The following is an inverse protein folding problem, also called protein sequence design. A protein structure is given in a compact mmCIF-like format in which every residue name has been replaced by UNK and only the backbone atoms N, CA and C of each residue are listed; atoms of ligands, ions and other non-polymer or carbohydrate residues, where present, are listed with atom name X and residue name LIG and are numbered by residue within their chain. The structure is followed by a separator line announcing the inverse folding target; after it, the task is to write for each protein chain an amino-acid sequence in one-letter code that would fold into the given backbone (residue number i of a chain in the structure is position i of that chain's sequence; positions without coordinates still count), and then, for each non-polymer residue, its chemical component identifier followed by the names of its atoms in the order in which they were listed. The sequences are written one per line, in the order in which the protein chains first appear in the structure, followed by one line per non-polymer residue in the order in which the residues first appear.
data_IF_324045667477
#
_entry.id   IF_324045667477
#
_cell.length_a   1.000
_cell.length_b   1.000
_cell.length_c   1.000
_cell.angle_alpha   90.00
_cell.angle_beta   90.00
_cell.angle_gamma   90.00
#
_symmetry.space_group_name_H-M   'P 1'
#
loop_
_entity.id
_entity.type
_entity.pdbx_description
1 polymer ?
#
# COMPACT_ATOMS: atom_id res chain seq x y z
N UNK A 1 -18.10 10.63 -7.47
CA UNK A 1 -17.85 10.19 -6.17
C UNK A 1 -16.74 9.30 -6.07
N UNK A 2 -17.18 8.33 -6.32
CA UNK A 2 -15.69 6.55 -5.78
C UNK A 2 -14.58 6.99 -6.28
N UNK A 3 -14.69 7.48 -7.70
CA UNK A 3 -13.09 8.08 -7.95
C UNK A 3 -12.30 9.41 -7.75
N UNK A 4 -13.21 9.88 -7.05
CA UNK A 4 -12.63 11.31 -6.20
C UNK A 4 -12.42 10.88 -4.76
N UNK A 5 -12.95 10.26 -4.20
CA UNK A 5 -13.05 9.75 -2.81
C UNK A 5 -11.67 8.70 -2.72
N UNK A 6 -12.15 7.66 -3.14
CA UNK A 6 -10.73 6.95 -3.58
C UNK A 6 -9.64 7.00 -4.48
N UNK A 7 -9.49 7.55 -5.07
CA UNK A 7 -8.65 7.38 -6.20
C UNK A 7 -8.52 6.53 -7.32
N UNK A 8 -9.19 5.79 -7.80
CA UNK A 8 -9.52 4.84 -8.36
C UNK A 8 -10.94 4.62 -8.71
N UNK A 9 -11.38 3.31 -9.62
CA UNK A 9 -12.15 2.64 -10.01
C UNK A 9 -12.63 1.35 -9.62
N UNK A 10 -11.82 0.74 -8.67
CA UNK A 10 -11.98 -0.54 -7.94
C UNK A 10 -12.87 -0.34 -7.08
N UNK A 11 -14.37 -0.51 -7.30
CA UNK A 11 -15.16 -0.74 -6.18
C UNK A 11 -15.34 -1.84 -6.15
N UNK A 12 -15.25 -2.26 -5.19
CA UNK A 12 -15.75 -3.49 -4.08
C UNK A 12 -16.96 -4.02 -5.03
N UNK A 13 -17.15 -5.38 -5.27
CA UNK A 13 -18.50 -6.14 -5.39
C UNK A 13 -19.45 -5.84 -4.08
N UNK A 14 -18.98 -5.60 -2.60
CA UNK A 14 -19.86 -5.71 -1.61
C UNK A 14 -19.24 -3.88 -1.54
N UNK A 15 -20.01 -3.16 -1.37
CA UNK A 15 -19.76 -1.26 -1.24
C UNK A 15 -20.95 -0.98 -0.45
N UNK A 16 -20.29 -0.83 1.17
CA UNK A 16 -21.52 -1.00 2.13
C UNK A 16 -21.86 1.09 2.21
N UNK A 17 -21.03 1.46 2.32
CA UNK A 17 -21.74 2.93 1.42
C UNK A 17 -22.35 3.14 0.62
N UNK A 18 -22.36 2.31 -0.31
CA UNK A 18 -23.56 2.60 -1.52
C UNK A 18 -23.47 0.70 -2.67
N UNK A 19 -24.56 0.69 -1.33
CA UNK A 19 -24.51 -1.21 -2.31
C UNK A 19 -24.77 -1.04 -3.82
N UNK A 20 -26.11 -0.38 -3.88
CA UNK A 20 -26.39 -0.45 -5.33
C UNK A 20 -25.31 -0.44 -6.63
N UNK A 21 -24.20 0.63 -5.74
CA UNK A 21 -23.07 0.74 -6.88
C UNK A 21 -22.31 -0.74 -7.07
N UNK A 22 -22.23 -1.20 -6.07
CA UNK A 22 -20.89 -2.25 -5.51
C UNK A 22 -21.49 -3.24 -6.56
N UNK A 23 -22.92 -3.32 -7.07
CA UNK A 23 -24.19 -4.16 -7.51
C UNK A 23 -23.40 -4.13 -8.63
N UNK A 24 -24.06 -3.07 -8.98
CA UNK A 24 -23.75 -2.41 -10.84
C UNK A 24 -22.69 -2.64 -11.37
N UNK A 25 -21.12 -2.52 -10.77
CA UNK A 25 -19.84 -2.73 -11.21
C UNK A 25 -19.80 -3.78 -11.30
N UNK A 26 -20.26 -5.12 -9.95
CA UNK A 26 -20.01 -6.65 -10.49
C UNK A 26 -21.08 -6.62 -11.92
N UNK A 27 -21.81 -6.66 -11.98
CA UNK A 27 -22.63 -6.75 -13.42
C UNK A 27 -21.69 -6.39 -14.36
N UNK A 28 -21.72 -4.95 -14.15
CA UNK A 28 -20.54 -4.51 -15.46
C UNK A 28 -19.26 -5.51 -15.74
N UNK A 29 -18.53 -5.47 -15.27
CA UNK A 29 -17.45 -6.80 -15.33
C UNK A 29 -18.16 -8.26 -15.40
N UNK A 30 -19.28 -8.69 -15.28
CA UNK A 30 -19.70 -9.98 -15.77
C UNK A 30 -19.78 -9.99 -16.65
N UNK A 31 -20.93 -8.50 -17.05
CA UNK A 31 -21.06 -8.67 -18.73
C UNK A 31 -19.91 -8.62 -19.99
N UNK A 32 -19.19 -7.71 -19.39
CA UNK A 32 -17.44 -7.75 -19.89
C UNK A 32 -16.61 -9.36 -20.01
N UNK A 33 -16.45 -9.63 -18.80
CA UNK A 33 -16.28 -11.00 -18.74
C UNK A 33 -17.02 -12.59 -20.19
N UNK A 34 -18.13 -11.32 -20.02
CA UNK A 34 -19.30 -12.81 -20.93
C UNK A 34 -18.61 -12.10 -22.39
N UNK A 35 -18.36 -10.97 -23.06
CA UNK A 35 -17.99 -10.19 -24.20
C UNK A 35 -19.75 -9.93 -24.42
N UNK A 36 -20.50 -9.92 -23.48
CA UNK A 36 -22.23 -9.39 -23.51
C UNK A 36 -22.16 -7.87 -23.31
N UNK A 37 -21.20 -6.58 -23.10
CA UNK A 37 -21.03 -5.33 -22.56
C UNK A 37 -21.11 -4.77 -24.27
N UNK A 38 -21.97 -4.08 -24.40
CA UNK A 38 -22.67 -2.91 -25.61
C UNK A 38 -21.29 -1.88 -25.39
N UNK A 39 -20.84 -2.16 -26.90
CA UNK A 39 -19.66 -1.02 -27.22
C UNK A 39 -20.10 -0.03 -26.68
N UNK A 40 -21.16 0.65 -26.61
CA UNK A 40 -20.89 2.12 -26.08
C UNK A 40 -20.79 2.23 -24.41
N UNK A 41 -21.43 1.67 -23.93
CA UNK A 41 -20.73 1.05 -22.69
C UNK A 41 -19.64 0.97 -22.18
N UNK A 42 -18.93 0.22 -23.07
CA UNK A 42 -17.56 -0.26 -23.07
C UNK A 42 -16.68 1.44 -22.95
N UNK A 43 -16.59 1.70 -24.10
CA UNK A 43 -15.72 3.00 -24.47
C UNK A 43 -16.66 4.04 -23.31
N UNK A 44 -17.29 4.47 -22.48
CA UNK A 44 -17.50 5.08 -21.31
C UNK A 44 -17.42 4.73 -20.39
N UNK A 45 -16.60 3.47 -19.95
CA UNK A 45 -16.34 3.03 -18.68
C UNK A 45 -14.56 3.02 -19.07
N UNK A 46 -14.21 2.52 -20.27
CA UNK A 46 -12.28 3.51 -20.49
C UNK A 46 -12.64 4.84 -20.48
N UNK A 47 -13.15 5.37 -21.13
CA UNK A 47 -12.93 6.50 -21.32
C UNK A 47 -12.49 7.47 -19.31
N UNK A 48 -13.30 6.83 -18.71
CA UNK A 48 -13.18 7.27 -17.03
C UNK A 48 -11.83 6.64 -16.05
N UNK A 49 -11.26 5.48 -17.06
CA UNK A 49 -10.08 4.63 -16.54
C UNK A 49 -10.45 3.71 -15.96
N UNK A 50 -12.01 2.58 -16.40
CA UNK A 50 -12.28 1.65 -15.39
C UNK A 50 -11.64 0.28 -15.21
N UNK A 51 -11.31 0.04 -13.86
CA UNK A 51 -10.62 -1.53 -14.22
C UNK A 51 -11.65 -2.52 -14.09
N UNK A 52 -11.29 -3.22 -15.36
CA UNK A 52 -12.13 -4.05 -15.01
C UNK A 52 -11.76 -5.44 -14.01
N UNK A 53 -10.46 -5.48 -13.82
CA UNK A 53 -9.71 -6.65 -12.52
C UNK A 53 -9.60 -6.29 -11.53
N UNK A 54 -10.50 -6.55 -10.32
CA UNK A 54 -10.09 -6.83 -9.09
C UNK A 54 -9.57 -7.76 -8.67
N UNK A 55 -8.18 -7.44 -8.63
CA UNK A 55 -7.24 -8.41 -7.95
C UNK A 55 -7.77 -8.62 -6.45
N UNK A 56 -7.98 -9.31 -6.19
CA UNK A 56 -8.26 -10.22 -4.70
C UNK A 56 -7.20 -9.36 -3.51
N UNK A 57 -6.61 -8.07 -3.48
CA UNK A 57 -6.21 -7.50 -2.46
C UNK A 57 -7.06 -6.84 -1.70
N UNK A 58 -6.28 -7.22 -0.62
CA UNK A 58 -6.75 -6.23 0.85
C UNK A 58 -7.08 -4.72 0.47
N UNK A 59 -8.06 -4.50 0.92
CA UNK A 59 -8.58 -3.06 0.58
C UNK A 59 -7.73 -2.07 0.67
N UNK A 60 -7.78 -1.56 -0.21
CA UNK A 60 -6.40 -0.39 0.05
C UNK A 60 -6.75 0.40 1.28
N UNK A 61 -8.23 1.21 1.83
CA UNK A 61 -8.74 2.04 2.63
C UNK A 61 -8.64 1.46 3.74
N UNK A 62 -8.13 0.04 3.87
CA UNK A 62 -8.31 -0.43 5.24
C UNK A 62 -6.51 -0.82 5.21
N UNK A 63 -6.06 -1.10 4.33
CA UNK A 63 -4.62 -1.45 4.63
C UNK A 63 -3.78 0.06 4.69
N UNK A 64 -4.30 1.19 4.20
CA UNK A 64 -3.79 2.40 4.63
C UNK A 64 -4.18 3.03 5.93
N UNK A 65 -5.24 2.81 6.63
CA UNK A 65 -6.20 2.56 7.85
C UNK A 65 -4.70 2.18 8.90
N UNK A 66 -4.48 0.96 8.75
CA UNK A 66 -3.33 -0.23 9.15
C UNK A 66 -1.87 0.66 8.84
N UNK A 67 -1.49 1.31 8.15
CA UNK A 67 -0.37 1.90 8.45
C UNK A 67 -0.27 3.42 8.88
N UNK A 68 -1.45 3.93 8.95
CA UNK A 68 -1.44 5.36 10.00
C UNK A 68 -1.15 4.57 11.35
N UNK A 69 -1.90 3.18 11.65
CA UNK A 69 -1.97 3.31 13.16
C UNK A 69 -0.76 2.42 13.48
N UNK A 70 -0.08 1.56 12.70
CA UNK A 70 1.53 1.61 12.37
C UNK A 70 2.67 2.17 12.94
N UNK A 71 2.46 3.79 11.84
CA UNK A 71 2.92 5.08 12.13
C UNK A 71 2.58 5.72 14.09
N UNK A 72 1.55 5.46 14.25
CA UNK A 72 1.45 6.28 15.50
C UNK A 72 1.76 5.25 16.69
N UNK A 73 2.00 3.94 16.62
CA UNK A 73 2.66 3.17 17.30
C UNK A 73 4.29 2.93 17.43
N UNK A 74 4.74 3.02 15.70
CA UNK A 74 6.29 3.11 15.71
C UNK A 74 7.18 4.38 15.33
N UNK A 75 6.12 5.21 15.24
CA UNK A 75 6.54 6.77 14.88
C UNK A 75 6.88 6.78 13.14
N UNK A 76 7.23 5.78 12.65
CA UNK A 76 7.56 5.48 11.18
C UNK A 76 6.34 4.90 10.25
N UNK A 77 6.69 4.84 9.02
CA UNK A 77 5.94 4.26 7.84
C UNK A 77 6.90 2.66 7.54
N UNK A 78 7.78 2.51 8.25
CA UNK A 78 8.68 2.06 7.89
C UNK A 78 8.73 0.26 8.26
N UNK A 79 7.71 -0.29 7.33
CA UNK A 79 7.09 -1.87 7.96
C UNK A 79 7.87 -2.84 7.29
N UNK A 80 8.80 -3.43 8.20
CA UNK A 80 8.90 -4.66 7.71
C UNK A 80 8.80 -5.64 6.67
N UNK A 81 9.26 -6.28 5.49
CA UNK A 81 8.87 -7.21 4.30
C UNK A 81 7.65 -8.53 5.05
N UNK A 82 8.42 -9.24 6.84
CA UNK A 82 7.90 -10.16 7.45
C UNK A 82 6.22 -9.81 7.63
N UNK A 83 6.25 -8.92 8.15
CA UNK A 83 4.79 -7.87 8.77
C UNK A 83 3.61 -8.60 8.24
N UNK A 84 2.65 -9.76 8.81
CA UNK A 84 1.76 -10.41 8.14
C UNK A 84 1.11 -9.66 7.49
N UNK A 85 0.08 -8.26 7.80
CA UNK A 85 -0.93 -7.22 7.55
C UNK A 85 -0.49 -6.03 6.08
N UNK A 86 0.74 -5.64 6.50
CA UNK A 86 0.97 -4.62 6.14
C UNK A 86 2.36 -4.49 5.24
N UNK A 87 3.54 -5.75 5.09
CA UNK A 87 4.56 -6.18 4.57
C UNK A 87 4.38 -6.07 3.08
N UNK A 88 3.57 -7.18 2.69
CA UNK A 88 3.49 -7.09 1.15
C UNK A 88 2.74 -5.86 0.40
N UNK A 89 2.08 -5.18 1.25
CA UNK A 89 0.72 -3.91 0.86
C UNK A 89 2.35 -2.71 0.52
N UNK A 90 3.28 -2.68 1.68
CA UNK A 90 3.96 -1.76 1.76
C UNK A 90 5.14 -2.06 0.57
N UNK A 91 5.22 -2.80 0.31
CA UNK A 91 6.04 -3.47 -0.54
C UNK A 91 6.04 -2.95 -2.34
N UNK A 92 4.83 -3.84 -2.42
CA UNK A 92 3.91 -3.31 -3.62
C UNK A 92 3.38 -1.98 -3.80
N UNK A 93 3.35 -0.90 -2.87
CA UNK A 93 3.38 0.70 -3.20
C UNK A 93 4.53 1.07 -3.50
N UNK A 94 5.70 0.29 -3.28
CA UNK A 94 7.19 1.18 -3.59
C UNK A 94 6.82 0.28 -4.94
N UNK A 95 7.08 -0.78 -5.45
CA UNK A 95 7.41 -1.39 -6.51
C UNK A 95 6.26 -0.75 -7.62
N UNK A 96 4.66 -0.45 -7.65
CA UNK A 96 4.21 0.47 -8.34
C UNK A 96 4.89 1.98 -8.76
N UNK A 97 5.04 2.54 -7.19
CA UNK A 97 6.11 3.61 -7.40
C UNK A 97 6.91 3.97 -7.97
N UNK A 98 7.93 3.05 -8.20
CA UNK A 98 9.15 2.91 -8.98
C UNK A 98 8.94 2.56 -10.46
N UNK A 99 7.89 2.07 -10.60
CA UNK A 99 7.39 1.80 -12.20
C UNK A 99 6.52 3.07 -12.62
N UNK A 100 6.10 3.97 -11.95
CA UNK A 100 5.02 5.04 -12.10
C UNK A 100 4.19 4.54 -12.68
N UNK A 101 3.31 3.59 -12.27
CA UNK A 101 2.03 2.81 -12.20
C UNK A 101 1.33 3.02 -10.89
N UNK A 102 1.71 3.43 -9.55
CA UNK A 102 1.23 4.14 -8.66
C UNK A 102 -0.09 5.64 -9.21
N UNK A 103 -0.78 5.16 -8.68
CA UNK A 103 -2.23 6.39 -8.60
C UNK A 103 -1.90 7.59 -8.09
N UNK A 104 -1.98 9.01 -8.69
CA UNK A 104 -1.77 9.93 -7.84
C UNK A 104 -2.55 10.30 -7.01
N UNK A 105 -3.68 10.08 -6.34
CA UNK A 105 -4.66 10.04 -5.38
C UNK A 105 -3.73 9.02 -4.24
N UNK A 106 -3.07 7.98 -4.41
CA UNK A 106 -2.52 7.24 -3.30
C UNK A 106 -1.30 7.85 -3.25
N UNK A 107 -0.46 8.21 -4.05
CA UNK A 107 0.68 8.75 -3.73
C UNK A 107 0.94 10.10 -2.92
N UNK A 108 -0.16 11.05 -3.14
CA UNK A 108 -0.71 12.09 -2.43
C UNK A 108 -0.99 11.63 -0.85
N UNK A 109 -1.76 10.83 -0.25
CA UNK A 109 -2.55 9.97 0.64
C UNK A 109 -1.19 9.38 1.55
N UNK A 110 -0.24 9.06 0.48
CA UNK A 110 1.20 8.22 1.18
C UNK A 110 2.06 9.43 1.65
N UNK A 111 2.27 10.35 0.52
CA UNK A 111 2.63 11.46 0.84
C UNK A 111 2.58 12.22 2.16
N UNK A 112 1.22 12.44 2.49
CA UNK A 112 0.50 13.39 3.72
C UNK A 112 0.74 12.67 4.88
N UNK A 113 1.42 11.37 5.13
CA UNK A 113 1.63 10.66 6.04
C UNK A 113 3.10 10.49 6.01
N UNK A 114 4.22 10.75 5.59
CA UNK A 114 5.10 10.93 5.46
C UNK A 114 6.14 9.43 4.97
N UNK A 115 5.42 8.76 4.17
CA UNK A 115 5.76 7.83 3.73
C UNK A 115 7.17 7.77 2.93
N UNK A 116 7.55 6.41 3.29
CA UNK A 116 8.77 6.53 3.28
C UNK A 116 9.79 5.39 1.85
N UNK A 117 9.32 6.10 0.65
CA UNK A 117 9.12 4.82 -0.21
C UNK A 117 10.74 4.73 -0.96
N UNK A 118 11.93 5.13 -0.30
CA UNK A 118 13.09 4.62 -0.36
C UNK A 118 13.60 4.34 1.01
N UNK A 119 14.27 3.36 1.40
CA UNK A 119 14.84 2.76 2.35
C UNK A 119 16.46 3.25 2.66
N UNK A 120 17.08 3.16 1.50
CA UNK A 120 18.34 3.46 1.53
C UNK A 120 18.63 5.21 1.31
N UNK A 121 17.51 6.17 0.93
CA UNK A 121 17.71 7.27 0.91
C UNK A 121 17.50 7.86 1.94
N UNK A 122 16.82 7.72 2.87
CA UNK A 122 15.81 7.85 4.37
C UNK A 122 16.65 7.54 5.57
N UNK A 123 17.73 6.89 5.18
CA UNK A 123 18.34 6.25 7.00
C UNK A 123 20.08 7.06 6.69
N UNK A 124 20.10 8.32 7.38
CA UNK A 124 21.41 8.25 7.41
C UNK A 124 21.97 7.71 8.23
N UNK A 125 23.58 7.20 7.89
CA UNK A 125 23.75 7.18 8.51
C UNK A 125 23.78 7.48 9.80
N UNK A 126 23.62 8.68 10.02
CA UNK A 126 23.72 8.62 11.57
C UNK A 126 22.68 8.10 12.61
N UNK A 127 21.26 7.85 11.81
CA UNK A 127 20.34 7.45 12.64
C UNK A 127 20.64 5.96 12.67
N UNK A 128 21.28 5.52 11.46
CA UNK A 128 21.52 3.57 11.74
C UNK A 128 22.50 3.32 12.83
N UNK A 129 23.35 4.53 12.86
CA UNK A 129 24.19 4.65 13.75
C UNK A 129 23.21 4.35 15.20
N UNK A 130 22.66 5.40 15.49
CA UNK A 130 22.25 5.75 17.04
C UNK A 130 21.22 4.56 17.19
N UNK A 131 20.29 3.68 16.16
CA UNK A 131 20.12 2.24 16.49
C UNK A 131 20.89 1.22 16.70
N UNK A 132 22.19 1.32 16.49
CA UNK A 132 22.96 0.17 16.66
C UNK A 132 23.56 0.46 17.97
N UNK A 133 23.76 1.70 18.66
CA UNK A 133 23.89 2.34 19.97
C UNK A 133 22.77 1.51 20.75
N UNK A 134 21.55 1.53 20.32
CA UNK A 134 20.71 1.27 21.11
C UNK A 134 20.40 -0.52 21.16
N UNK A 135 20.95 -0.82 20.06
CA UNK A 135 21.06 -1.87 20.04
C UNK A 135 22.32 -2.90 21.01
N UNK A 136 23.22 -2.15 21.13
CA UNK A 136 24.50 -2.09 22.06
C UNK A 136 24.00 -2.25 23.78
N UNK A 137 23.12 -1.31 24.01
CA UNK A 137 22.65 -0.93 25.25
C UNK A 137 21.76 -2.25 25.67
N UNK A 138 20.84 -2.82 24.60
CA UNK A 138 20.30 -3.66 24.84
C UNK A 138 20.43 -5.11 24.99
N UNK A 139 21.28 -5.16 23.90
CA UNK A 139 22.14 -6.84 23.74
C UNK A 139 23.41 -6.84 24.27
N UNK A 140 24.29 -5.75 24.73
CA UNK A 140 25.61 -6.12 25.47
C UNK A 140 26.27 -5.64 23.93
N UNK A 141 26.14 -6.31 22.73
CA UNK A 141 26.93 -6.61 21.25
C UNK A 141 26.40 -5.36 20.45
N UNK A 142 27.21 -5.54 19.55
CA UNK A 142 26.82 -5.09 17.71
C UNK A 142 26.26 -6.00 16.83
N UNK A 143 26.49 -7.35 17.38
CA UNK A 143 26.21 -8.57 16.18
C UNK A 143 24.39 -8.48 16.51
N UNK A 144 24.09 -8.00 15.10
CA UNK A 144 22.67 -7.67 14.97
C UNK A 144 22.65 -8.69 14.19
N UNK A 145 21.26 -9.70 14.42
CA UNK A 145 21.09 -10.80 13.15
C UNK A 145 20.48 -10.29 12.24
N UNK A 146 21.14 -10.90 10.73
CA UNK A 146 20.79 -10.40 9.70
C UNK A 146 18.91 -10.43 9.44
N UNK A 147 18.21 -10.93 10.42
CA UNK A 147 16.76 -11.48 10.21
C UNK A 147 16.24 -11.13 11.65
N UNK A 148 16.72 -9.78 11.77
CA UNK A 148 16.28 -9.26 13.61
C UNK A 148 14.91 -8.39 13.58
N UNK A 149 14.26 -9.20 14.21
CA UNK A 149 12.10 -9.19 14.07
C UNK A 149 12.17 -8.02 14.56
N UNK A 150 12.95 -6.91 15.61
CA UNK A 150 12.71 -5.88 16.12
C UNK A 150 12.61 -4.83 14.95
N UNK A 151 13.76 -5.18 14.74
CA UNK A 151 14.31 -4.02 13.60
C UNK A 151 15.10 -4.34 12.57
N UNK A 152 14.24 -4.95 11.72
CA UNK A 152 15.35 -5.65 10.22
C UNK A 152 15.88 -4.95 9.55
N UNK A 153 15.88 -3.41 9.71
CA UNK A 153 16.66 -2.53 8.85
C UNK A 153 18.37 -2.45 9.62
N UNK A 154 18.25 -2.80 10.64
CA UNK A 154 19.30 -2.45 11.10
C UNK A 154 20.41 -3.91 10.71
N UNK A 155 19.92 -4.98 10.82
CA UNK A 155 20.41 -6.76 10.65
C UNK A 155 20.58 -6.47 8.82
N UNK A 156 19.97 -5.26 8.33
CA UNK A 156 20.39 -5.70 6.84
C UNK A 156 21.44 -4.13 6.46
N UNK A 157 21.76 -3.76 7.35
CA UNK A 157 22.49 -2.46 7.04
C UNK A 157 23.85 -2.63 8.30
N UNK A 158 24.13 -3.46 9.44
CA UNK A 158 25.38 -3.73 9.60
C UNK A 158 25.15 -5.25 9.28
#
# INVERSE_FOLDING_TARGET
EYKAQYGNTLVPAKYDQKPPLGRWVRIQRQLHSKKQLLSNRLLRLESIGFSWFVRKSVPWESTFQLLKEYKTQHGNTVVPHKHPQLGIWVHAQRQLHSKKQLLSNRFLRLESIGFVWSLKKILPWESMFQLLKEYKVQHGNTLVPRSYPKNPQLGRWV
#
